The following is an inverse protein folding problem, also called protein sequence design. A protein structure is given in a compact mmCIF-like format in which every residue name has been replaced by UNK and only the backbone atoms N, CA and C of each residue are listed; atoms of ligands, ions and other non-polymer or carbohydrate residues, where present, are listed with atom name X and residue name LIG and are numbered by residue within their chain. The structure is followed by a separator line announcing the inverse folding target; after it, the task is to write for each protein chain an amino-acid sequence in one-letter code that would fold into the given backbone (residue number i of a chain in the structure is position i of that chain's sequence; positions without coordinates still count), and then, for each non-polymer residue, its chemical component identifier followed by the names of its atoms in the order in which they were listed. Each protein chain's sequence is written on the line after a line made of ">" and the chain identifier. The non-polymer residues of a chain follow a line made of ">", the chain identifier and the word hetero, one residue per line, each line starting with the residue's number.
data_IF_060265528776
#
_entry.id   IF_060265528776
#
_cell.length_a   1.000
_cell.length_b   1.000
_cell.length_c   1.000
_cell.angle_alpha   90.00
_cell.angle_beta   90.00
_cell.angle_gamma   90.00
#
_symmetry.space_group_name_H-M   'P 1'
#
loop_
_entity.id
_entity.type
_entity.pdbx_description
1 polymer ?
#
# COMPACT_ATOMS: atom_id res chain seq x y z
N UNK A 1 -5.93 -9.55 17.02
CA UNK A 1 -4.50 -10.69 17.12
C UNK A 1 -3.38 -9.54 17.35
N UNK A 2 -2.54 -10.60 18.55
CA UNK A 2 -1.54 -10.22 18.51
C UNK A 2 0.06 -10.16 17.64
N UNK A 3 0.14 -9.33 16.95
CA UNK A 3 1.40 -9.16 15.89
C UNK A 3 3.11 -9.51 16.40
N UNK A 4 3.33 -9.84 17.69
CA UNK A 4 4.64 -10.16 17.80
C UNK A 4 4.77 -11.36 17.22
N UNK A 5 3.88 -12.14 17.19
CA UNK A 5 4.46 -14.19 16.90
C UNK A 5 3.49 -14.31 15.48
N UNK A 6 3.55 -13.05 14.45
CA UNK A 6 3.16 -13.13 13.07
C UNK A 6 3.72 -13.87 12.26
N UNK A 7 4.20 -15.07 11.76
CA UNK A 7 4.57 -15.40 11.14
C UNK A 7 4.37 -15.06 9.18
N UNK A 8 5.83 -15.39 8.73
CA UNK A 8 5.51 -15.41 6.69
C UNK A 8 4.58 -15.65 6.71
N UNK A 9 3.82 -17.13 6.99
CA UNK A 9 3.32 -17.78 5.96
C UNK A 9 1.53 -17.49 6.81
N UNK A 10 1.29 -16.79 8.09
CA UNK A 10 0.57 -15.92 8.42
C UNK A 10 0.36 -15.16 7.67
N UNK A 11 1.01 -14.27 7.09
CA UNK A 11 1.16 -12.79 6.51
C UNK A 11 0.69 -13.25 5.03
N UNK A 12 1.48 -14.21 4.26
CA UNK A 12 0.91 -14.41 2.93
C UNK A 12 -0.30 -14.91 3.05
N UNK A 13 -0.91 -15.10 4.05
CA UNK A 13 -2.40 -16.23 4.00
C UNK A 13 -3.48 -14.71 3.59
N UNK A 14 -3.50 -14.35 2.55
CA UNK A 14 -4.72 -13.46 2.43
C UNK A 14 -5.72 -13.56 1.97
N UNK A 15 -7.17 -13.54 2.75
CA UNK A 15 -8.45 -14.11 2.83
C UNK A 15 -9.46 -13.69 1.65
N UNK A 16 -9.21 -12.97 0.34
CA UNK A 16 -9.62 -12.89 -0.57
C UNK A 16 -9.02 -12.91 -1.99
N UNK A 17 -7.43 -12.26 -1.91
CA UNK A 17 -6.71 -12.17 -3.11
C UNK A 17 -5.69 -13.32 -2.91
N UNK A 18 -5.83 -13.66 -4.03
CA UNK A 18 -4.40 -14.82 -4.36
C UNK A 18 -3.46 -13.62 -4.76
N UNK A 19 -2.39 -13.43 -4.33
CA UNK A 19 -1.39 -12.54 -4.84
C UNK A 19 0.13 -13.00 -4.57
N UNK A 20 1.32 -12.58 -5.00
CA UNK A 20 2.36 -12.58 -4.35
C UNK A 20 2.75 -12.31 -2.78
N UNK A 21 4.31 -12.87 -2.57
CA UNK A 21 4.39 -13.27 -1.12
C UNK A 21 4.49 -11.21 -0.64
N UNK A 22 5.07 -10.45 -1.54
CA UNK A 22 5.79 -9.56 -1.32
C UNK A 22 4.05 -8.23 -0.90
N UNK A 23 3.40 -8.48 -1.66
CA UNK A 23 1.94 -7.60 -1.66
C UNK A 23 1.06 -8.46 -0.24
N UNK A 24 1.27 -9.36 0.12
CA UNK A 24 0.28 -10.08 1.31
C UNK A 24 1.19 -9.47 2.58
N UNK A 25 2.05 -9.76 2.45
CA UNK A 25 3.02 -9.16 3.39
C UNK A 25 2.62 -7.34 3.99
N UNK A 26 3.06 -6.45 2.79
CA UNK A 26 2.08 -5.29 2.31
C UNK A 26 0.89 -4.88 3.04
N UNK A 27 -0.16 -5.95 2.51
CA UNK A 27 -1.44 -6.26 3.08
C UNK A 27 -1.96 -6.31 4.57
N UNK A 28 -1.03 -7.02 5.10
CA UNK A 28 -1.14 -8.00 6.78
C UNK A 28 -0.91 -6.78 7.09
N UNK A 29 0.11 -5.38 6.51
CA UNK A 29 0.97 -4.62 7.31
C UNK A 29 0.02 -2.97 7.11
N UNK A 30 -0.50 -3.15 6.64
CA UNK A 30 -1.37 -1.69 5.62
C UNK A 30 0.03 -1.10 5.19
N UNK A 31 0.89 -1.32 4.34
CA UNK A 31 1.89 -0.31 3.74
C UNK A 31 1.46 -0.37 2.11
N UNK A 32 0.47 -1.64 1.92
CA UNK A 32 -0.01 -1.65 0.76
C UNK A 32 -0.75 -0.38 0.19
N UNK A 33 -1.74 -0.40 1.49
CA UNK A 33 -2.56 0.64 1.37
C UNK A 33 -2.05 2.38 1.36
N UNK A 34 -0.75 2.17 2.11
CA UNK A 34 0.17 3.65 1.88
C UNK A 34 0.48 3.80 0.82
N UNK A 35 1.25 2.67 -0.02
CA UNK A 35 1.72 3.04 -1.18
C UNK A 35 0.92 3.19 -2.07
N UNK A 36 -0.14 2.86 -1.98
CA UNK A 36 -1.47 3.44 -2.80
C UNK A 36 -2.12 4.79 -2.51
N UNK A 37 -1.79 5.17 -1.46
CA UNK A 37 -2.34 6.99 -0.97
C UNK A 37 -1.21 7.49 -1.77
N UNK A 38 0.33 6.89 -1.47
CA UNK A 38 1.30 7.67 -2.53
C UNK A 38 1.07 7.63 -4.02
N UNK A 39 0.62 6.54 -4.34
CA UNK A 39 0.03 6.53 -5.84
C UNK A 39 -0.93 7.15 -6.32
N UNK A 40 -1.73 7.54 -5.40
CA UNK A 40 -3.17 8.30 -5.51
C UNK A 40 -3.04 9.43 -6.16
N UNK A 41 -1.81 9.82 -4.74
CA UNK A 41 -1.41 11.21 -4.86
C UNK A 41 -0.21 12.07 -5.83
N UNK A 42 -0.03 11.15 -6.31
CA UNK A 42 0.74 10.94 -7.85
C UNK A 42 -0.34 11.47 -8.85
N UNK A 43 -0.97 10.19 -9.35
CA UNK A 43 -1.75 9.80 -10.04
C UNK A 43 -2.77 10.81 -10.66
N UNK A 44 -3.25 11.17 -9.28
CA UNK A 44 -4.70 12.37 -9.70
C UNK A 44 -4.36 13.90 -9.31
N UNK A 45 -3.14 14.37 -8.25
CA UNK A 45 -2.50 15.19 -8.10
C UNK A 45 -3.76 16.16 -6.68
N UNK A 46 -4.20 15.09 -5.59
CA UNK A 46 -4.27 14.98 -4.40
C UNK A 46 -3.31 15.32 -3.63
N UNK A 47 -3.19 16.58 -2.73
CA UNK A 47 -2.70 16.69 -1.46
C UNK A 47 -3.00 14.62 -0.59
N UNK A 48 -2.25 14.94 0.16
CA UNK A 48 -2.37 13.76 0.96
C UNK A 48 -3.85 13.80 2.03
N UNK A 49 -3.79 15.04 3.10
CA UNK A 49 -5.04 15.61 3.25
C UNK A 49 -6.87 15.18 2.67
N UNK A 50 -5.91 14.89 1.08
CA UNK A 50 -7.36 14.84 0.38
C UNK A 50 -7.62 13.29 0.04
N UNK A 51 -7.11 12.53 0.83
CA UNK A 51 -7.10 11.14 0.19
C UNK A 51 -7.16 10.39 1.57
N UNK A 52 -8.60 9.59 1.79
CA UNK A 52 -8.92 9.34 3.05
C UNK A 52 -8.74 7.77 2.91
N UNK A 53 -8.17 7.02 3.84
CA UNK A 53 -8.20 5.39 3.81
C UNK A 53 -9.23 5.13 4.54
N UNK A 54 -10.27 4.15 4.05
CA UNK A 54 -11.63 2.97 4.77
C UNK A 54 -10.65 1.91 4.18
N UNK A 55 -11.33 0.51 5.45
CA UNK A 55 -11.23 -0.64 5.16
C UNK A 55 -12.61 -1.32 5.05
N UNK A 56 -12.71 -1.52 3.93
CA UNK A 56 -14.06 -2.45 3.44
C UNK A 56 -13.87 -3.74 2.62
N UNK A 57 -13.84 -5.02 3.62
CA UNK A 57 -13.52 -6.38 4.33
C UNK A 57 -13.94 -6.96 2.88
N UNK A 58 -14.78 -6.57 2.43
CA UNK A 58 -16.17 -7.39 1.22
C UNK A 58 -15.04 -7.11 0.04
N UNK A 59 -14.40 -6.42 -0.42
CA UNK A 59 -13.68 -5.73 -1.73
C UNK A 59 -14.61 -5.74 -2.62
N UNK A 60 -15.90 -4.97 -2.64
CA UNK A 60 -17.01 -5.03 -3.42
C UNK A 60 -17.26 -3.72 -3.73
N UNK A 61 -16.90 -2.23 -3.11
CA UNK A 61 -16.36 -1.38 -3.48
C UNK A 61 -14.99 -1.03 -3.87
N UNK A 62 -14.58 -0.80 -5.01
CA UNK A 62 -13.00 -0.96 -5.01
C UNK A 62 -11.72 0.52 -4.87
N UNK A 63 -12.81 1.81 -5.30
CA UNK A 63 -12.50 2.88 -4.68
C UNK A 63 -13.98 4.00 -4.81
N UNK A 64 -13.41 5.35 -4.14
CA UNK A 64 -14.57 6.37 -4.22
C UNK A 64 -13.72 7.57 -4.67
N UNK A 65 -14.75 8.52 -5.28
CA UNK A 65 -14.43 10.03 -5.56
C UNK A 65 -15.35 11.04 -4.82
N UNK A 66 -15.06 11.71 -3.50
CA UNK A 66 -15.94 12.58 -3.20
C UNK A 66 -15.90 14.09 -4.79
N UNK A 67 -16.77 14.81 -4.70
CA UNK A 67 -17.44 15.98 -5.69
C UNK A 67 -17.38 16.97 -4.56
N UNK A 68 -16.91 18.37 -5.01
CA UNK A 68 -17.46 19.56 -4.59
C UNK A 68 -18.94 19.64 -4.14
N UNK A 69 -19.86 19.14 -5.02
CA UNK A 69 -21.06 19.21 -4.12
C UNK A 69 -21.71 18.01 -3.17
N UNK A 70 -20.57 17.24 -2.77
CA UNK A 70 -20.81 16.56 -2.10
C UNK A 70 -21.14 14.77 -2.30
N UNK A 71 -21.52 14.67 -3.91
CA UNK A 71 -21.64 13.80 -3.90
C UNK A 71 -20.74 12.57 -4.31
N UNK A 72 -20.46 11.12 -4.39
CA UNK A 72 -19.90 10.22 -4.51
C UNK A 72 -20.27 9.15 -5.24
N UNK A 73 -19.06 9.25 -6.24
CA UNK A 73 -19.17 8.21 -6.91
C UNK A 73 -17.84 7.17 -6.83
N UNK A 74 -18.69 5.86 -6.87
CA UNK A 74 -17.88 4.43 -6.53
C UNK A 74 -17.72 3.69 -8.03
N UNK A 75 -16.54 2.90 -7.61
CA UNK A 75 -16.59 2.16 -8.93
C UNK A 75 -16.63 0.58 -7.92
N UNK A 76 -17.75 0.12 -8.59
CA UNK A 76 -18.11 -1.50 -7.79
C UNK A 76 -17.94 -2.63 -8.44
N UNK A 77 -17.58 -3.66 -8.12
CA UNK A 77 -17.21 -5.04 -9.38
C UNK A 77 -16.83 -6.13 -8.10
N UNK A 78 -16.92 -7.21 -8.68
CA UNK A 78 -16.45 -8.61 -8.16
C UNK A 78 -14.41 -8.28 -7.93
N UNK A 79 -13.69 -8.46 -6.97
CA UNK A 79 -12.68 -8.60 -6.86
C UNK A 79 -11.49 -9.35 -7.81
N UNK A 80 -11.65 -8.53 -9.02
CA UNK A 80 -11.19 -9.65 -10.12
C UNK A 80 -10.54 -8.40 -11.05
N UNK A 81 -8.76 -8.76 -11.21
CA UNK A 81 -7.99 -7.79 -11.86
C UNK A 81 -8.28 -7.82 -13.22
N UNK A 82 -8.80 -8.74 -13.64
CA UNK A 82 -9.29 -8.71 -15.17
C UNK A 82 -9.81 -7.08 -15.79
N UNK A 83 -10.91 -6.51 -14.60
CA UNK A 83 -12.14 -6.11 -14.99
C UNK A 83 -10.62 -4.37 -15.43
N UNK A 84 -9.90 -3.99 -14.07
CA UNK A 84 -9.13 -2.83 -14.34
C UNK A 84 -8.31 -2.76 -15.63
N UNK A 85 -7.61 -4.29 -15.48
CA UNK A 85 -7.00 -4.61 -16.66
C UNK A 85 -7.64 -3.95 -18.51
N UNK A 86 -8.74 -4.89 -18.73
CA UNK A 86 -9.72 -4.64 -19.39
C UNK A 86 -9.85 -2.97 -19.84
N UNK A 87 -10.31 -2.37 -18.87
CA UNK A 87 -10.73 -1.00 -18.26
C UNK A 87 -9.46 -0.34 -19.29
N UNK A 88 -8.18 -0.26 -18.51
CA UNK A 88 -7.19 0.17 -19.57
C UNK A 88 -6.63 0.21 -20.46
N UNK A 89 -6.68 -0.70 -21.29
CA UNK A 89 -6.60 -1.69 -22.90
C UNK A 89 -7.81 -1.05 -23.47
N UNK A 90 -9.22 -0.77 -23.06
CA UNK A 90 -10.43 -0.38 -23.75
C UNK A 90 -10.58 0.99 -23.61
N UNK A 91 -10.18 1.63 -23.04
CA UNK A 91 -10.24 3.65 -22.65
C UNK A 91 -10.16 4.23 -23.94
N UNK A 92 -11.27 5.04 -23.88
CA UNK A 92 -12.18 5.50 -23.06
C UNK A 92 -13.66 4.45 -23.32
N UNK A 93 -13.68 3.79 -24.21
CA UNK A 93 -14.55 2.55 -24.61
C UNK A 93 -14.38 1.40 -23.56
N UNK A 94 -15.04 0.30 -23.96
CA UNK A 94 -15.56 -0.63 -22.90
C UNK A 94 -14.84 -2.18 -23.65
N UNK A 95 -14.42 -2.86 -23.07
CA UNK A 95 -14.32 -4.67 -24.08
C UNK A 95 -14.92 -5.68 -23.41
N UNK A 96 -15.70 -6.68 -23.66
CA UNK A 96 -16.67 -7.05 -23.13
C UNK A 96 -16.35 -8.28 -22.79
N UNK A 97 -16.80 -9.27 -21.50
CA UNK A 97 -16.36 -10.53 -21.17
C UNK A 97 -15.62 -10.77 -20.19
N UNK A 98 -15.12 -10.00 -19.46
CA UNK A 98 -13.88 -10.25 -18.30
C UNK A 98 -14.33 -10.17 -16.73
N UNK A 99 -15.58 -9.95 -16.66
CA UNK A 99 -15.69 -9.91 -15.19
C UNK A 99 -16.68 -10.52 -14.96
N UNK A 100 -16.86 -11.08 -13.16
CA UNK A 100 -18.01 -11.89 -13.16
C UNK A 100 -19.21 -10.67 -12.36
N UNK A 101 -20.41 -10.75 -12.93
CA UNK A 101 -21.97 -10.25 -12.27
C UNK A 101 -21.53 -10.58 -11.14
N UNK A 102 -22.32 -9.38 -10.70
CA UNK A 102 -22.50 -9.16 -9.36
C UNK A 102 -24.04 -9.45 -8.69
N UNK A 103 -23.97 -10.57 -7.75
CA UNK A 103 -25.53 -10.66 -7.08
C UNK A 103 -25.90 -9.98 -6.14
N UNK A 104 -26.29 -8.30 -5.82
CA UNK A 104 -26.82 -7.74 -4.96
C UNK A 104 -27.64 -8.54 -3.94
N UNK A 105 -28.21 -9.30 -4.07
CA UNK A 105 -29.32 -9.87 -3.17
C UNK A 105 -28.23 -10.78 -2.55
N UNK A 106 -27.20 -11.55 -2.90
CA UNK A 106 -27.01 -12.72 -2.57
C UNK A 106 -25.48 -12.02 -1.26
N UNK A 107 -25.26 -10.71 -1.92
CA UNK A 107 -24.31 -9.78 -1.39
C UNK A 107 -23.96 -9.81 0.67
N UNK A 108 -25.62 -9.68 1.13
CA UNK A 108 -25.63 -9.32 2.06
C UNK A 108 -25.05 -7.76 2.47
N UNK A 109 -24.23 -7.63 3.18
CA UNK A 109 -23.50 -6.28 4.22
C UNK A 109 -22.72 -5.72 3.39
N UNK A 110 -22.77 -4.72 3.02
CA UNK A 110 -21.53 -4.03 3.00
C UNK A 110 -20.87 -2.97 3.94
N UNK A 111 -19.96 -3.19 4.52
CA UNK A 111 -18.89 -2.14 5.67
C UNK A 111 -18.18 -1.63 5.19
N UNK A 112 -18.15 -0.37 6.23
CA UNK A 112 -16.71 0.18 5.99
C UNK A 112 -16.50 0.41 7.76
N UNK A 113 -15.23 0.73 8.07
CA UNK A 113 -14.66 1.02 9.32
C UNK A 113 -13.35 2.09 8.95
N UNK A 114 -12.81 2.43 10.03
CA UNK A 114 -11.56 3.01 10.07
C UNK A 114 -10.56 2.69 10.24
N UNK A 115 -9.38 2.59 9.44
CA UNK A 115 -7.82 2.17 9.91
C UNK A 115 -7.13 2.01 10.91
N UNK A 116 -6.32 1.02 11.70
CA UNK A 116 -6.32 1.40 13.11
C UNK A 116 -4.83 1.62 12.96
N UNK A 117 -4.64 3.06 12.59
CA UNK A 117 -3.43 3.20 12.53
C UNK A 117 -2.17 3.20 13.82
N UNK A 118 -2.54 3.11 14.88
CA UNK A 118 -1.65 2.79 15.80
C UNK A 118 -1.72 1.43 16.36
N UNK A 119 -2.17 0.25 15.49
CA UNK A 119 -1.68 -0.91 15.67
C UNK A 119 -0.78 -0.88 14.21
N UNK A 120 -0.83 -0.29 12.69
CA UNK A 120 -0.66 -0.25 11.76
C UNK A 120 -0.09 1.11 11.22
N UNK A 121 1.31 1.21 11.84
CA UNK A 121 1.66 2.74 11.82
C UNK A 121 1.67 2.81 10.28
N UNK A 122 2.70 1.90 9.61
CA UNK A 122 3.18 1.95 7.93
C UNK A 122 2.01 2.65 6.89
N UNK A 123 0.50 2.74 7.70
CA UNK A 123 -0.23 3.59 6.61
C UNK A 123 0.08 5.04 7.02
N UNK A 124 0.36 5.32 8.43
CA UNK A 124 0.83 6.64 8.58
C UNK A 124 1.82 7.51 7.94
N UNK A 125 2.86 6.49 8.15
CA UNK A 125 3.94 6.27 7.14
C UNK A 125 4.40 6.91 5.92
N UNK A 126 3.16 7.10 5.21
CA UNK A 126 3.09 7.16 3.78
C UNK A 126 2.59 8.61 3.73
N UNK A 127 1.74 9.00 4.53
CA UNK A 127 0.90 10.05 4.62
C UNK A 127 1.98 11.04 5.18
N UNK A 128 2.86 11.01 5.72
CA UNK A 128 4.08 11.52 6.65
C UNK A 128 5.52 11.81 5.72
N UNK A 129 5.55 10.61 4.37
CA UNK A 129 6.23 10.92 3.82
C UNK A 129 5.95 11.89 2.14
N UNK A 130 4.60 11.86 2.25
CA UNK A 130 4.31 12.65 0.93
C UNK A 130 4.22 13.78 2.12
N UNK A 131 3.78 14.44 2.75
CA UNK A 131 4.43 15.71 3.54
C UNK A 131 5.85 16.49 3.58
N UNK A 132 6.55 15.40 3.55
CA UNK A 132 8.10 15.39 3.96
C UNK A 132 8.80 15.61 2.57
N UNK A 133 8.05 15.46 1.34
CA UNK A 133 8.37 15.34 0.16
C UNK A 133 9.65 14.88 -0.12
N UNK A 134 10.82 16.05 -0.62
CA UNK A 134 12.22 15.30 -1.23
C UNK A 134 12.18 13.99 -1.66
N UNK A 135 13.41 12.61 -1.41
CA UNK A 135 12.55 11.81 -1.85
C UNK A 135 12.33 10.63 -0.77
N UNK A 136 11.53 10.89 0.16
CA UNK A 136 10.79 10.38 1.22
C UNK A 136 10.22 9.15 1.26
N UNK A 137 9.35 9.47 -0.50
CA UNK A 137 8.47 7.97 -0.98
C UNK A 137 9.22 6.89 -1.22
N UNK A 138 10.77 7.64 -2.06
CA UNK A 138 11.47 6.74 -2.28
C UNK A 138 12.43 5.70 -1.07
N UNK A 139 12.84 6.59 0.02
CA UNK A 139 13.07 6.09 1.42
C UNK A 139 12.32 4.74 1.95
N UNK A 140 10.99 5.05 1.85
CA UNK A 140 10.35 4.37 2.57
C UNK A 140 9.89 2.90 2.05
N UNK A 141 9.45 3.18 0.02
CA UNK A 141 9.61 2.24 -0.36
C UNK A 141 10.66 1.07 -0.43
N UNK A 142 12.03 1.50 -0.30
CA UNK A 142 13.22 0.64 -0.56
C UNK A 142 13.53 0.01 1.06
N UNK A 143 13.18 0.84 1.89
CA UNK A 143 13.26 0.23 3.44
C UNK A 143 12.18 -0.37 3.15
N UNK A 144 10.90 -0.49 3.12
CA UNK A 144 9.77 -1.31 3.04
C UNK A 144 10.47 -2.93 2.34
N UNK A 145 10.80 -2.58 1.21
CA UNK A 145 11.04 -3.85 0.34
C UNK A 145 12.10 -4.74 0.94
N UNK A 146 13.33 -4.31 1.24
CA UNK A 146 14.08 -4.89 1.84
C UNK A 146 13.70 -5.37 3.71
N UNK A 147 12.83 -4.90 4.16
CA UNK A 147 12.42 -5.08 5.86
C UNK A 147 11.55 -6.55 5.61
N UNK A 148 10.13 -6.34 4.15
CA UNK A 148 9.60 -7.45 3.81
C UNK A 148 10.34 -8.66 3.28
N UNK A 149 11.26 -8.61 2.80
CA UNK A 149 12.59 -9.60 1.92
C UNK A 149 13.01 -10.17 3.55
N UNK A 150 13.96 -9.55 4.36
CA UNK A 150 14.35 -9.72 5.98
C UNK A 150 13.26 -10.21 6.85
N UNK A 151 11.96 -10.16 6.90
CA UNK A 151 10.75 -11.05 7.32
C UNK A 151 10.43 -11.87 6.79
N UNK A 152 10.39 -12.54 5.47
CA UNK A 152 9.69 -13.61 4.63
C UNK A 152 11.06 -14.32 4.45
N UNK A 153 12.33 -14.20 5.01
CA UNK A 153 13.43 -14.79 5.29
C UNK A 153 13.53 -15.36 6.26
N UNK A 154 12.60 -15.02 7.55
CA UNK A 154 12.73 -14.83 8.81
C UNK A 154 14.06 -14.41 9.75
N UNK A 155 14.81 -13.48 9.42
CA UNK A 155 15.88 -12.54 10.08
C UNK A 155 14.92 -11.72 10.81
N UNK A 156 14.04 -11.16 10.63
CA UNK A 156 13.52 -10.16 11.32
C UNK A 156 11.81 -10.61 11.77
N UNK A 157 11.21 -9.86 12.84
CA UNK A 157 9.90 -10.15 13.23
C UNK A 157 8.93 -9.26 11.91
N UNK A 158 7.70 -9.35 12.54
CA UNK A 158 6.60 -8.95 11.63
C UNK A 158 6.82 -7.02 12.28
N UNK A 159 6.71 -7.04 13.25
CA UNK A 159 6.88 -5.58 13.69
C UNK A 159 8.02 -5.21 13.67
N UNK A 160 9.06 -5.80 13.52
CA UNK A 160 10.56 -4.86 12.87
C UNK A 160 10.12 -4.51 11.95
N UNK A 161 9.55 -4.82 10.75
CA UNK A 161 8.87 -4.11 9.49
C UNK A 161 8.81 -3.14 9.95
N UNK A 162 8.31 -2.20 10.63
CA UNK A 162 7.65 -0.63 10.81
C UNK A 162 8.74 0.37 11.40
N UNK A 163 9.59 -0.77 12.17
CA UNK A 163 11.03 -0.36 12.89
C UNK A 163 11.65 -0.03 11.87
N UNK A 164 12.00 -0.62 11.19
CA UNK A 164 12.89 -0.17 9.77
C UNK A 164 12.39 0.71 8.80
N UNK A 165 11.55 0.91 8.26
CA UNK A 165 10.58 1.94 7.43
C UNK A 165 10.73 2.89 8.38
N UNK A 166 10.37 3.20 9.97
CA UNK A 166 10.63 4.57 10.49
C UNK A 166 11.89 4.97 10.65
N UNK A 167 12.62 3.72 11.06
CA UNK A 167 14.34 4.27 11.51
C UNK A 167 15.09 5.07 9.77
N UNK A 168 14.98 4.46 9.09
CA UNK A 168 15.28 5.03 7.35
C UNK A 168 14.46 6.55 7.22
N UNK A 169 13.35 6.88 7.69
CA UNK A 169 12.55 7.78 7.30
C UNK A 169 13.10 8.78 8.14
N UNK A 170 13.64 8.62 9.66
CA UNK A 170 14.33 9.41 10.82
C UNK A 170 15.56 9.63 10.07
N UNK A 171 16.47 8.94 9.56
CA UNK A 171 17.79 9.14 9.90
C UNK A 171 18.63 9.43 8.30
N UNK A 172 17.54 9.18 6.78
CA UNK A 172 17.67 9.40 5.62
C UNK A 172 16.56 10.47 4.76
N UNK A 173 17.27 11.56 5.07
CA UNK A 173 16.61 12.66 4.65
C UNK A 173 17.39 13.31 3.24
N UNK A 174 16.93 12.89 2.35
CA UNK A 174 17.56 12.90 0.87
C UNK A 174 16.47 14.32 -0.22
N UNK A 175 17.35 15.11 -0.79
CA UNK A 175 16.77 15.72 -1.88
C UNK A 175 15.71 15.17 -2.79
N UNK A 176 14.85 16.18 -3.24
CA UNK A 176 14.03 15.61 -4.28
C UNK A 176 14.51 15.53 -5.55
N UNK A 177 14.75 13.80 -5.99
CA UNK A 177 15.62 13.82 -7.19
C UNK A 177 15.34 14.57 -8.23
N UNK A 178 16.27 14.97 -9.29
CA UNK A 178 15.95 15.41 -10.64
C UNK A 178 15.65 14.57 -11.98
N UNK A 179 16.15 13.62 -11.97
CA UNK A 179 17.10 12.74 -12.86
C UNK A 179 16.44 11.14 -12.81
N UNK A 180 16.07 10.19 -13.31
CA UNK A 180 16.51 8.65 -13.28
C UNK A 180 17.24 8.00 -12.66
N UNK A 181 18.59 8.42 -12.82
CA UNK A 181 20.10 7.87 -11.91
C UNK A 181 19.80 8.43 -10.66
N UNK A 182 19.45 10.03 -9.82
CA UNK A 182 19.12 10.49 -8.87
C UNK A 182 18.34 9.29 -8.22
N UNK A 183 16.94 9.71 -8.39
CA UNK A 183 15.97 8.10 -8.07
C UNK A 183 16.60 7.18 -7.25
N UNK A 184 17.30 6.40 -8.55
CA UNK A 184 17.94 5.29 -8.33
C UNK A 184 19.34 4.76 -7.30
N UNK A 185 20.02 6.24 -7.19
CA UNK A 185 20.91 6.39 -6.15
C UNK A 185 20.29 6.45 -5.04
N UNK A 186 18.90 7.18 -5.19
CA UNK A 186 18.49 7.46 -2.93
C UNK A 186 17.95 5.79 -3.27
N UNK A 187 17.28 5.54 -4.06
CA UNK A 187 16.64 3.57 -3.78
C UNK A 187 18.25 3.04 -3.50
N UNK A 188 19.18 3.03 -4.16
CA UNK A 188 20.32 2.14 -3.37
C UNK A 188 20.59 2.49 -2.63
N UNK A 189 20.93 3.85 -1.51
CA UNK A 189 21.09 4.35 -0.59
C UNK A 189 20.45 3.46 0.43
N UNK A 190 19.50 4.24 0.02
CA UNK A 190 18.18 3.70 1.49
C UNK A 190 17.82 1.97 1.53
N UNK A 191 18.13 1.09 0.74
CA UNK A 191 18.43 -0.09 0.65
C UNK A 191 19.78 -0.40 1.27
N UNK A 192 20.72 -0.06 1.04
CA UNK A 192 21.94 -0.18 2.17
C UNK A 192 21.76 0.13 3.64
N UNK A 193 21.39 0.97 3.47
CA UNK A 193 21.26 1.55 5.06
C UNK A 193 20.80 0.73 5.81
N UNK A 194 19.32 0.17 4.78
CA UNK A 194 18.48 -0.41 5.48
C UNK A 194 18.76 -1.90 5.59
N UNK A 195 19.71 -2.50 4.99
CA UNK A 195 20.44 -3.86 5.27
C UNK A 195 21.53 -4.09 6.75
N UNK A 196 22.33 -2.59 6.64
CA UNK A 196 23.28 -2.21 7.89
C UNK A 196 22.32 -2.58 8.91
N UNK A 197 21.23 -1.86 9.26
CA UNK A 197 20.34 -1.72 10.13
C UNK A 197 20.02 -2.95 10.88
N UNK A 198 19.11 -3.26 9.79
CA UNK A 198 18.99 -5.28 10.06
C UNK A 198 19.52 -6.08 10.41
N UNK A 199 21.02 -5.93 10.15
CA UNK A 199 21.76 -6.35 10.57
C UNK A 199 22.57 -6.41 11.87
N UNK A 200 22.04 -5.39 12.53
CA UNK A 200 22.37 -5.25 13.99
C UNK A 200 20.95 -5.88 14.52
N UNK A 201 20.40 -6.26 14.44
CA UNK A 201 18.95 -6.59 15.21
C UNK A 201 18.94 -8.13 15.50
#
# INVERSE_FOLDING_TARGET
>A
MDLTEVTPEDAVAHPTWNMGRKISVDSATLMNKGLEVIEASWLFGFPPDRIDVVIHPQSLIHSMVQYADGCILAQMGAPDMRTPIAYSLGWPKRLDGFAKRVDFAALGSVTFEAPDIQRFPQLGYAYEALRMGGAASIVLNAANEIAVEAFLDRRIRFLDIARACRQMMDSLVLAAPKSLEEVLAADREARIKTREVIAQW
#
